data_IF_904425751265
#
_entry.id   IF_904425751265
#
_cell.length_a   1.000
_cell.length_b   1.000
_cell.length_c   1.000
_cell.angle_alpha   90.00
_cell.angle_beta   90.00
_cell.angle_gamma   90.00
#
_symmetry.space_group_name_H-M   'P 1'
#
loop_
_entity.id
_entity.type
_entity.pdbx_description
1 polymer ?
#
# COMPACT_ATOMS: atom_id res chain seq x y z
N UNK A 1 84.56 -2.42 1.89
CA UNK A 1 84.25 -0.81 1.29
C UNK A 1 82.12 -1.11 1.04
N UNK A 2 82.07 0.04 1.82
CA UNK A 2 80.51 -0.06 3.08
C UNK A 2 79.54 0.85 1.32
N UNK A 3 78.70 0.45 0.98
CA UNK A 3 77.69 0.78 -0.21
C UNK A 3 76.42 0.89 0.68
N UNK A 4 75.58 2.24 0.66
CA UNK A 4 75.10 2.85 1.61
C UNK A 4 73.45 3.28 0.45
N UNK A 5 72.30 2.25 1.17
CA UNK A 5 70.68 2.60 1.04
C UNK A 5 70.19 3.01 -0.40
N UNK A 6 69.20 2.43 -0.59
CA UNK A 6 67.74 3.38 -0.55
C UNK A 6 66.50 2.28 -0.19
N UNK A 7 65.74 2.96 0.43
CA UNK A 7 64.74 2.57 0.78
C UNK A 7 63.48 2.40 -0.28
N UNK A 8 62.37 1.66 -0.54
CA UNK A 8 61.43 2.17 -1.07
C UNK A 8 60.29 1.13 -0.28
N UNK A 9 59.24 1.32 0.27
CA UNK A 9 58.35 1.08 0.91
C UNK A 9 57.03 0.34 -0.30
N UNK A 10 56.84 -0.61 -0.30
CA UNK A 10 55.46 -1.39 -1.16
C UNK A 10 54.25 -0.96 -0.21
N UNK A 11 53.53 -0.22 -1.23
CA UNK A 11 52.13 0.01 -0.36
C UNK A 11 51.01 -1.39 -0.95
N UNK A 12 50.30 -1.10 0.21
CA UNK A 12 49.27 -2.22 0.11
C UNK A 12 47.74 -1.63 -0.27
N UNK A 13 47.68 -2.24 -1.86
CA UNK A 13 46.08 -1.62 -2.38
C UNK A 13 45.02 -2.94 -1.98
N UNK A 14 44.33 -2.35 -0.41
CA UNK A 14 43.08 -3.35 -0.22
C UNK A 14 42.09 -2.30 -1.26
N UNK A 15 41.73 -3.09 -2.62
CA UNK A 15 40.51 -2.83 -3.31
C UNK A 15 39.41 -3.18 -2.18
N UNK A 16 39.28 -2.00 -1.28
CA UNK A 16 37.44 -2.15 -0.87
C UNK A 16 36.85 -1.57 -1.68
N UNK A 17 36.11 -2.14 -2.68
CA UNK A 17 35.07 -2.24 -2.97
C UNK A 17 33.79 -1.60 -2.26
N UNK A 18 33.52 -0.39 -2.16
CA UNK A 18 32.77 0.44 -1.57
C UNK A 18 31.63 0.55 -2.75
N UNK A 19 31.10 -1.01 -2.24
CA UNK A 19 29.64 -0.53 -2.85
C UNK A 19 28.60 0.53 -1.96
N UNK A 20 28.68 1.95 -2.33
CA UNK A 20 27.82 2.78 -1.82
C UNK A 20 26.33 2.64 -2.35
N UNK A 21 25.53 1.42 -1.69
CA UNK A 21 24.40 1.35 -1.63
C UNK A 21 23.55 2.38 -1.51
N UNK A 22 22.69 2.90 -3.29
CA UNK A 22 21.48 3.37 -3.60
C UNK A 22 20.71 3.40 -2.70
N UNK A 23 20.38 3.50 -1.38
CA UNK A 23 19.38 3.44 -0.26
C UNK A 23 19.43 4.19 0.48
N UNK A 24 18.65 5.81 0.44
CA UNK A 24 18.67 6.69 2.00
C UNK A 24 18.27 5.50 2.80
N UNK A 25 18.65 5.94 3.87
CA UNK A 25 18.54 4.98 5.27
C UNK A 25 16.91 5.16 5.72
N UNK A 26 16.19 6.00 4.95
CA UNK A 26 14.94 5.66 5.15
C UNK A 26 13.79 5.08 4.51
N UNK A 27 14.28 4.50 3.35
CA UNK A 27 13.62 3.28 2.13
C UNK A 27 14.14 1.72 3.03
N UNK A 28 15.07 1.63 3.84
CA UNK A 28 15.23 0.46 4.01
C UNK A 28 14.41 0.18 5.38
N UNK A 29 14.25 1.10 6.50
CA UNK A 29 13.70 1.17 7.58
C UNK A 29 11.81 0.56 7.10
N UNK A 30 11.62 1.27 5.90
CA UNK A 30 10.32 1.65 5.57
C UNK A 30 10.53 -0.02 4.56
N UNK A 31 11.18 -0.41 3.95
CA UNK A 31 11.24 -1.67 3.31
C UNK A 31 10.70 -2.69 4.35
N UNK A 32 11.52 -2.86 5.41
CA UNK A 32 12.21 -3.76 6.34
C UNK A 32 10.59 -4.26 7.12
N UNK A 33 9.58 -2.91 7.42
CA UNK A 33 8.44 -3.00 7.78
C UNK A 33 7.57 -3.30 7.13
N UNK A 34 7.59 -2.83 5.45
CA UNK A 34 6.91 -3.55 5.04
C UNK A 34 6.93 -4.92 4.64
N UNK A 35 7.97 -5.59 4.14
CA UNK A 35 8.42 -6.63 4.36
C UNK A 35 7.50 -7.66 5.42
N UNK A 36 7.97 -7.28 6.79
CA UNK A 36 7.70 -7.91 7.82
C UNK A 36 6.04 -8.23 8.08
N UNK A 37 5.19 -7.08 7.43
CA UNK A 37 4.00 -6.95 7.34
C UNK A 37 3.13 -7.46 6.35
N UNK A 38 3.65 -7.86 5.30
CA UNK A 38 3.53 -8.37 3.96
C UNK A 38 3.58 -10.29 4.72
N UNK A 39 4.69 -10.72 5.19
CA UNK A 39 5.10 -12.32 5.86
C UNK A 39 3.81 -12.37 6.81
N UNK A 40 3.28 -11.20 7.53
CA UNK A 40 2.17 -11.49 8.25
C UNK A 40 1.07 -11.74 8.06
N UNK A 41 0.53 -11.01 6.72
CA UNK A 41 -1.05 -10.89 6.33
C UNK A 41 -1.12 -11.95 5.22
N UNK A 42 -2.27 -12.26 5.15
CA UNK A 42 -3.02 -12.83 3.68
C UNK A 42 -2.59 -11.70 2.09
N UNK A 43 -2.14 -12.61 1.22
CA UNK A 43 -1.88 -12.06 -0.14
C UNK A 43 -3.06 -11.36 -0.32
N UNK A 44 -3.00 -10.38 -1.11
CA UNK A 44 -3.88 -9.66 -1.79
C UNK A 44 -3.82 -9.82 -2.91
N UNK A 45 -5.24 -10.32 -3.64
CA UNK A 45 -5.17 -10.62 -4.84
C UNK A 45 -5.71 -9.39 -6.08
N UNK A 46 -5.10 -9.31 -6.98
CA UNK A 46 -4.65 -7.89 -7.40
C UNK A 46 -5.43 -8.23 -8.83
N UNK A 47 -6.31 -7.35 -9.36
CA UNK A 47 -7.14 -7.49 -10.60
C UNK A 47 -6.55 -5.67 -11.15
N UNK A 48 -6.38 -5.59 -12.25
CA UNK A 48 -6.12 -4.66 -13.12
C UNK A 48 -5.11 -4.39 -13.44
N UNK A 49 -4.61 -2.57 -13.41
CA UNK A 49 -3.15 -2.52 -13.88
C UNK A 49 -2.86 -1.18 -12.46
N UNK A 50 -2.26 -1.42 -11.36
CA UNK A 50 -1.73 -1.00 -10.39
C UNK A 50 -0.66 -0.49 -10.56
N UNK A 51 -0.32 1.02 -10.28
CA UNK A 51 1.35 1.33 -9.92
C UNK A 51 1.77 1.22 -8.58
N UNK A 52 2.79 0.92 -8.73
CA UNK A 52 3.95 -0.07 -7.11
C UNK A 52 3.20 1.05 -5.69
N UNK A 53 3.37 1.92 -6.03
CA UNK A 53 2.96 3.01 -4.99
C UNK A 53 1.34 2.64 -4.26
N UNK A 54 0.54 2.84 -5.54
CA UNK A 54 -0.78 2.16 -5.43
C UNK A 54 -1.35 0.77 -5.05
N UNK A 55 -0.26 0.09 -5.29
CA UNK A 55 -0.61 -1.55 -4.59
C UNK A 55 -0.37 -1.38 -3.40
N UNK A 56 0.97 -1.51 -2.61
CA UNK A 56 1.36 -0.93 -1.35
C UNK A 56 0.26 -0.10 -0.56
N UNK A 57 0.00 1.09 -0.97
CA UNK A 57 -0.63 1.59 -0.35
C UNK A 57 -2.14 0.81 -0.18
N UNK A 58 -2.59 0.34 -1.31
CA UNK A 58 -4.02 -0.53 -0.92
C UNK A 58 -3.49 -1.81 -0.01
N UNK A 59 -2.37 -2.44 0.09
CA UNK A 59 -1.94 -3.52 1.13
C UNK A 59 -1.99 -3.35 2.54
N UNK A 60 -1.21 -1.71 2.53
CA UNK A 60 -1.29 -1.34 4.15
C UNK A 60 -2.80 -1.39 4.48
N UNK A 61 -4.05 -0.80 3.86
CA UNK A 61 -4.59 -0.24 3.71
C UNK A 61 -6.04 -1.46 4.70
N UNK A 62 -5.15 -2.73 3.64
CA UNK A 62 -6.26 -4.07 3.98
C UNK A 62 -5.51 -4.69 5.34
N UNK A 63 -4.22 -4.55 5.51
CA UNK A 63 -3.86 -5.23 6.38
C UNK A 63 -3.74 -4.13 7.67
N UNK A 64 -4.37 -2.63 7.99
CA UNK A 64 -3.98 -1.73 8.90
C UNK A 64 -5.67 -2.23 9.62
N UNK A 65 -6.63 -2.48 8.57
CA UNK A 65 -7.75 -2.82 9.19
C UNK A 65 -7.79 -4.27 9.74
N UNK A 66 -7.08 -5.35 9.15
CA UNK A 66 -7.64 -6.54 9.34
C UNK A 66 -6.21 -6.65 11.19
N UNK A 67 -5.25 -5.91 11.12
CA UNK A 67 -5.42 -5.23 12.58
C UNK A 67 -5.66 -4.66 13.21
N UNK A 68 -6.91 -3.96 12.91
CA UNK A 68 -7.46 -3.37 13.92
C UNK A 68 -6.77 -1.75 14.71
N UNK A 69 -5.68 -1.45 13.63
CA UNK A 69 -5.01 -0.02 14.13
C UNK A 69 -5.66 0.45 13.91
N UNK A 70 -6.66 1.35 14.27
CA UNK A 70 -7.26 2.98 13.52
C UNK A 70 -6.20 4.27 13.71
N UNK A 71 -5.37 3.65 14.19
CA UNK A 71 -3.88 5.04 13.98
C UNK A 71 -2.84 5.14 13.18
N UNK A 72 -2.95 3.42 12.68
CA UNK A 72 -1.83 3.15 11.56
C UNK A 72 -2.81 3.60 10.26
N UNK A 73 -4.13 2.94 10.23
CA UNK A 73 -4.98 3.38 9.19
C UNK A 73 -5.19 4.58 8.69
N UNK A 74 -5.52 5.69 9.92
CA UNK A 74 -5.64 6.96 9.62
C UNK A 74 -4.91 7.76 9.85
N UNK A 75 -3.31 6.89 9.49
CA UNK A 75 -2.09 7.74 9.02
C UNK A 75 -1.61 7.66 7.66
N UNK A 76 -2.53 6.98 6.98
CA UNK A 76 -2.66 6.48 5.39
C UNK A 76 -3.15 7.50 4.60
N UNK A 77 -4.32 8.09 5.03
CA UNK A 77 -5.63 9.01 4.80
C UNK A 77 -4.74 10.30 4.27
N UNK A 78 -5.19 10.60 2.91
CA UNK A 78 -5.03 12.23 2.29
C UNK A 78 -5.22 13.42 3.50
N UNK A 79 -4.36 14.03 2.79
CA UNK A 79 -4.49 15.78 2.99
C UNK A 79 -6.40 16.47 2.78
N UNK A 80 -6.58 15.34 2.01
CA UNK A 80 -8.16 15.87 2.03
C UNK A 80 -9.38 15.38 3.34
N UNK A 81 -9.82 16.49 3.68
CA UNK A 81 -10.78 16.32 5.05
C UNK A 81 -9.68 16.88 6.85
N UNK A 82 -10.29 16.84 7.61
CA UNK A 82 -9.85 17.00 8.64
C UNK A 82 -9.23 15.84 9.59
N UNK A 83 -7.83 16.16 10.31
CA UNK A 83 -7.72 14.84 10.98
C UNK A 83 -8.63 13.96 11.68
N UNK A 84 -9.80 14.55 12.47
CA UNK A 84 -10.84 13.76 12.68
C UNK A 84 -11.96 13.15 11.85
N UNK A 85 -12.26 13.75 10.57
CA UNK A 85 -12.31 12.46 9.70
C UNK A 85 -11.70 11.42 9.38
N UNK A 86 -9.73 11.63 9.28
CA UNK A 86 -9.13 10.44 8.87
C UNK A 86 -9.31 9.52 10.09
N UNK A 87 -9.63 9.75 11.40
CA UNK A 87 -9.67 9.30 12.33
C UNK A 87 -11.27 8.62 12.61
N UNK A 88 -12.18 8.97 12.27
CA UNK A 88 -13.78 8.38 12.49
C UNK A 88 -13.44 7.12 11.66
N UNK A 89 -13.13 7.77 10.20
CA UNK A 89 -13.59 7.15 8.58
C UNK A 89 -12.66 5.71 9.35
N UNK A 90 -11.09 5.75 9.71
CA UNK A 90 -10.62 4.32 9.78
C UNK A 90 -11.23 3.93 10.92
N UNK A 91 -11.65 4.50 12.20
CA UNK A 91 -12.38 3.39 13.35
C UNK A 91 -13.99 2.95 12.48
N UNK A 92 -14.55 3.76 11.47
CA UNK A 92 -15.82 3.01 10.94
C UNK A 92 -15.54 1.88 10.01
N UNK A 93 -14.18 2.10 9.14
CA UNK A 93 -13.67 0.91 8.35
C UNK A 93 -13.39 -0.43 9.09
N UNK A 94 -12.76 -0.53 10.32
CA UNK A 94 -12.31 -1.04 11.32
C UNK A 94 -13.47 -1.81 11.80
N UNK A 95 -14.22 -1.31 12.06
CA UNK A 95 -15.78 -2.32 13.00
C UNK A 95 -16.44 -2.95 12.06
N UNK A 96 -16.57 -2.42 10.31
CA UNK A 96 -17.53 -2.96 9.08
C UNK A 96 -16.66 -3.93 9.03
N UNK A 97 -15.05 -3.94 8.31
CA UNK A 97 -14.56 -4.70 7.35
C UNK A 97 -13.36 -5.47 8.15
N UNK A 98 -13.04 -5.40 9.51
CA UNK A 98 -12.16 -6.56 9.51
C UNK A 98 -11.84 -7.88 9.93
N UNK A 99 -13.37 -8.22 9.95
CA UNK A 99 -13.71 -9.55 10.01
C UNK A 99 -13.29 -10.19 8.48
N UNK A 100 -13.16 -9.11 7.33
CA UNK A 100 -13.59 -9.48 5.87
C UNK A 100 -12.14 -9.04 5.73
N UNK A 101 -11.22 -8.59 6.31
CA UNK A 101 -10.04 -7.94 5.84
C UNK A 101 -8.68 -8.74 6.24
N UNK A 102 -9.52 -9.98 7.81
CA UNK A 102 -8.67 -11.05 8.05
C UNK A 102 -8.94 -12.25 7.13
N UNK A 103 -9.40 -12.43 6.30
CA UNK A 103 -9.18 -13.20 5.09
C UNK A 103 -8.69 -12.78 3.94
N UNK A 104 -9.35 -13.49 2.92
CA UNK A 104 -8.85 -13.47 1.07
C UNK A 104 -9.24 -12.29 0.99
N UNK A 105 -8.84 -11.21 0.19
CA UNK A 105 -8.82 -9.91 -0.46
C UNK A 105 -8.79 -9.66 -1.47
N UNK A 106 -9.76 -9.38 -2.78
CA UNK A 106 -9.55 -9.18 -4.43
C UNK A 106 -9.60 -7.68 -3.97
N UNK A 107 -8.47 -6.79 -4.53
CA UNK A 107 -8.62 -5.80 -5.25
C UNK A 107 -8.48 -5.24 -6.52
N UNK A 108 -9.43 -4.57 -6.70
CA UNK A 108 -9.81 -4.42 -8.07
C UNK A 108 -9.44 -3.03 -8.99
N UNK A 109 -8.62 -2.59 -9.32
CA UNK A 109 -8.08 -1.24 -9.81
C UNK A 109 -8.57 -0.59 -11.25
N UNK A 110 -9.33 0.44 -11.08
CA UNK A 110 -9.97 0.95 -11.83
C UNK A 110 -9.19 2.06 -12.50
N UNK A 111 -9.24 2.73 -13.71
CA UNK A 111 -8.08 4.26 -14.22
C UNK A 111 -6.91 4.13 -13.97
N UNK A 112 -6.26 5.03 -14.70
CA UNK A 112 -5.08 4.72 -14.94
C UNK A 112 -3.94 5.69 -13.49
N UNK A 113 -3.39 3.91 -13.31
CA UNK A 113 -2.91 4.35 -11.96
C UNK A 113 -1.04 5.78 -11.46
N UNK A 114 -1.39 6.87 -12.63
CA UNK A 114 -0.93 7.61 -12.75
C UNK A 114 -0.79 8.82 -11.40
N UNK A 115 -1.90 9.10 -10.98
CA UNK A 115 -1.97 10.29 -9.99
C UNK A 115 -3.42 10.10 -9.30
N UNK A 116 -4.40 9.55 -9.67
CA UNK A 116 -5.10 8.56 -8.81
C UNK A 116 -5.94 7.49 -9.64
N UNK A 117 -6.91 6.31 -8.50
CA UNK A 117 -7.33 5.02 -8.96
C UNK A 117 -8.35 5.56 -8.09
N UNK A 118 -9.69 4.53 -8.43
CA UNK A 118 -10.25 4.07 -7.68
C UNK A 118 -10.03 2.12 -7.64
N UNK A 119 -10.72 2.06 -6.64
CA UNK A 119 -9.89 0.37 -5.69
C UNK A 119 -11.30 -0.05 -5.23
N UNK A 120 -11.95 -1.33 -6.04
CA UNK A 120 -12.70 -1.64 -5.36
C UNK A 120 -12.34 -3.37 -4.66
N UNK A 121 -12.48 -3.27 -3.40
CA UNK A 121 -12.18 -4.24 -2.57
C UNK A 121 -12.89 -5.16 -2.37
N UNK A 122 -13.06 -6.59 -2.77
CA UNK A 122 -14.17 -7.71 -2.57
C UNK A 122 -13.67 -8.49 -1.35
N UNK A 123 -14.10 -8.31 -0.20
CA UNK A 123 -13.94 -9.11 1.02
C UNK A 123 -14.69 -10.55 0.90
N UNK A 124 -13.90 -11.52 0.87
CA UNK A 124 -14.20 -13.05 0.60
C UNK A 124 -14.85 -13.88 1.44
N UNK A 125 -14.30 -13.39 2.73
CA UNK A 125 -14.89 -14.59 4.28
C UNK A 125 -16.73 -13.54 4.39
N UNK A 126 -16.80 -11.92 4.25
CA UNK A 126 -17.78 -11.32 4.53
C UNK A 126 -18.94 -11.19 3.63
N UNK A 127 -18.69 -11.70 2.45
CA UNK A 127 -19.43 -10.76 0.56
C UNK A 127 -19.45 -9.62 0.98
N UNK A 128 -18.66 -8.48 2.14
CA UNK A 128 -18.68 -7.38 1.80
C UNK A 128 -17.39 -6.55 0.52
N UNK A 129 -18.40 -5.91 0.03
CA UNK A 129 -17.78 -4.85 -0.62
C UNK A 129 -17.63 -3.25 -0.60
N UNK A 130 -16.28 -3.19 -0.57
CA UNK A 130 -15.81 -1.63 -0.39
C UNK A 130 -15.32 -0.96 -1.41
N UNK A 131 -15.63 -0.27 -2.12
CA UNK A 131 -14.94 1.42 -3.12
C UNK A 131 -14.40 2.19 -1.99
N UNK A 132 -12.79 2.21 -2.53
CA UNK A 132 -11.80 3.28 -1.96
C UNK A 132 -11.80 4.11 -3.35
N UNK A 133 -10.94 5.12 -2.86
CA UNK A 133 -10.20 6.49 -3.55
C UNK A 133 -8.85 6.39 -3.22
N UNK A 134 -7.59 5.96 -4.11
CA UNK A 134 -6.15 6.42 -3.94
C UNK A 134 -5.49 7.66 -4.57
N UNK A 135 -4.74 8.50 -4.30
CA UNK A 135 -3.95 9.41 -4.79
C UNK A 135 -3.06 9.80 -4.98
N UNK A 136 -2.24 10.44 -5.28
CA UNK A 136 -1.03 11.03 -5.05
C UNK A 136 -1.38 12.49 -4.14
N UNK A 137 -0.39 12.89 -3.12
CA UNK A 137 -1.13 14.14 -2.43
C UNK A 137 0.66 14.94 -2.04
N UNK A 138 -0.20 16.12 -1.57
CA UNK A 138 0.87 17.21 -1.39
C UNK A 138 0.94 17.51 -2.26
N UNK A 139 2.01 18.79 -2.79
CA UNK A 139 2.60 19.49 -3.91
C UNK A 139 3.21 19.07 -5.35
N UNK A 140 2.61 18.55 -5.94
CA UNK A 140 3.35 17.37 -6.81
C UNK A 140 3.71 16.16 -7.10
N UNK A 141 2.58 15.79 -5.73
CA UNK A 141 2.57 13.88 -4.99
C UNK A 141 3.91 14.07 -4.34
N UNK A 142 4.22 14.71 -3.68
CA UNK A 142 5.46 14.27 -3.10
C UNK A 142 5.03 14.07 -1.77
N UNK A 143 4.02 13.99 -1.08
CA UNK A 143 3.67 13.35 0.27
C UNK A 143 3.28 11.55 -0.37
N UNK A 144 3.66 10.91 -1.73
CA UNK A 144 3.61 9.92 -1.96
C UNK A 144 1.75 9.80 -2.48
N UNK A 145 1.29 7.93 -2.58
CA UNK A 145 0.16 7.83 -2.68
C UNK A 145 -1.05 7.71 -1.43
N UNK A 146 -1.65 8.13 -1.29
CA UNK A 146 -3.12 8.51 -0.27
C UNK A 146 -4.12 8.30 -0.32
N UNK A 147 -4.92 7.31 0.90
CA UNK A 147 -6.15 6.97 0.71
C UNK A 147 -7.17 8.37 1.34
N UNK A 148 -8.45 8.53 0.71
CA UNK A 148 -8.89 9.29 0.85
C UNK A 148 -10.14 9.10 1.89
N UNK A 149 -9.56 9.55 2.63
CA UNK A 149 -10.56 9.23 4.01
C UNK A 149 -11.80 10.24 4.31
N UNK A 150 -13.43 10.47 3.73
CA UNK A 150 -14.01 10.82 3.83
C UNK A 150 -15.13 10.42 4.59
N UNK A 151 -15.55 9.54 5.46
CA UNK A 151 -16.51 9.10 5.87
C UNK A 151 -16.61 8.57 7.06
N UNK A 152 -16.96 10.23 7.71
CA UNK A 152 -16.81 9.96 9.06
C UNK A 152 -18.24 9.23 10.05
N UNK A 153 -19.21 9.94 8.83
CA UNK A 153 -20.61 9.14 9.29
C UNK A 153 -20.18 7.40 8.92
N UNK A 154 -20.56 6.81 10.26
CA UNK A 154 -21.05 5.46 9.96
C UNK A 154 -21.76 4.99 8.96
N UNK A 155 -22.83 6.13 8.77
CA UNK A 155 -23.67 5.11 7.66
C UNK A 155 -23.65 5.22 6.16
N UNK A 156 -22.37 6.20 6.18
CA UNK A 156 -21.79 6.15 4.56
C UNK A 156 -20.82 4.91 4.15
N UNK A 157 -20.22 4.35 5.20
CA UNK A 157 -19.40 2.97 5.21
C UNK A 157 -19.57 2.16 4.30
N UNK A 158 -20.70 1.39 4.50
CA UNK A 158 -21.28 0.63 3.35
C UNK A 158 -21.93 0.88 2.14
N UNK A 159 -21.91 2.32 1.79
CA UNK A 159 -22.42 3.09 0.55
C UNK A 159 -21.22 2.52 -0.45
N UNK A 160 -22.55 1.79 -0.94
CA UNK A 160 -21.80 1.29 -2.85
C UNK A 160 -21.67 2.02 -3.97
N UNK A 161 -20.89 2.64 -3.80
CA UNK A 161 -21.48 3.43 -5.60
C UNK A 161 -22.14 2.45 -6.97
N UNK A 162 -22.93 2.94 -7.94
CA UNK A 162 -23.20 2.02 -8.03
C UNK A 162 -22.55 1.71 -9.67
N UNK A 163 -21.63 2.10 -9.87
CA UNK A 163 -20.89 1.58 -10.82
C UNK A 163 -19.62 0.22 -10.79
N UNK A 164 -20.20 0.16 -9.06
CA UNK A 164 -18.98 -1.57 -8.49
C UNK A 164 -19.81 -2.41 -9.12
N UNK A 165 -19.18 -3.04 -9.90
CA UNK A 165 -19.56 -4.74 -10.25
C UNK A 165 -19.84 -5.61 -9.34
N UNK A 166 -21.00 -6.41 -9.07
CA UNK A 166 -20.98 -7.37 -7.55
C UNK A 166 -19.83 -8.67 -7.37
N UNK A 167 -19.31 -8.77 -8.81
CA UNK A 167 -18.03 -9.84 -8.41
C UNK A 167 -16.70 -9.19 -9.54
N UNK A 168 -15.55 -9.78 -8.95
CA UNK A 168 -14.25 -9.23 -9.67
C UNK A 168 -14.17 -9.54 -11.19
N UNK A 169 -13.45 -8.68 -11.77
CA UNK A 169 -13.17 -8.10 -13.38
C UNK A 169 -12.91 -10.10 -13.86
N UNK A 170 -12.47 -10.78 -13.34
CA UNK A 170 -11.87 -12.09 -13.87
C UNK A 170 -13.35 -12.97 -13.32
N UNK A 171 -13.77 -13.26 -12.87
CA UNK A 171 -14.99 -13.89 -12.75
C UNK A 171 -16.02 -13.36 -13.08
N UNK A 172 -16.85 -12.09 -13.51
CA UNK A 172 -17.37 -11.24 -14.60
C UNK A 172 -16.97 -11.76 -16.49
N UNK A 173 -15.78 -11.81 -16.44
CA UNK A 173 -15.51 -12.53 -18.09
C UNK A 173 -15.38 -13.91 -18.42
N UNK A 174 -15.35 -15.00 -17.11
CA UNK A 174 -15.43 -16.37 -17.10
C UNK A 174 -16.89 -16.23 -17.52
N UNK A 175 -18.26 -15.60 -16.20
CA UNK A 175 -19.36 -15.86 -16.55
C UNK A 175 -20.10 -15.75 -17.82
N UNK A 176 -19.11 -14.31 -18.59
CA UNK A 176 -20.08 -13.91 -19.84
C UNK A 176 -19.60 -14.93 -21.08
N UNK A 177 -18.16 -15.63 -20.68
CA UNK A 177 -17.80 -16.30 -21.57
C UNK A 177 -18.32 -17.53 -21.77
N UNK A 178 -19.02 -18.55 -20.57
CA UNK A 178 -19.92 -19.40 -20.13
C UNK A 178 -21.44 -19.10 -20.52
N UNK A 179 -21.52 -18.07 -21.39
CA UNK A 179 -23.14 -17.97 -21.41
C UNK A 179 -23.54 -18.19 -23.19
#
# INVERSE_FOLDING_TARGET
MILLRSATAGLAFLLLCSLTGCSAAGDRESGVRYSEDFARHEPLTVQGQPSAGSLQLVQETVWRIADGDGGKLASLGSSDGTDNDRKQTAQNWIKEFREGAEGGVTADFYGSGIDRQAVVLYFHKTNQIKAINVRLDGNGGEDGWRLKMLEPDPTQVKAKPDWVPPVPRENAQVREANK
#
